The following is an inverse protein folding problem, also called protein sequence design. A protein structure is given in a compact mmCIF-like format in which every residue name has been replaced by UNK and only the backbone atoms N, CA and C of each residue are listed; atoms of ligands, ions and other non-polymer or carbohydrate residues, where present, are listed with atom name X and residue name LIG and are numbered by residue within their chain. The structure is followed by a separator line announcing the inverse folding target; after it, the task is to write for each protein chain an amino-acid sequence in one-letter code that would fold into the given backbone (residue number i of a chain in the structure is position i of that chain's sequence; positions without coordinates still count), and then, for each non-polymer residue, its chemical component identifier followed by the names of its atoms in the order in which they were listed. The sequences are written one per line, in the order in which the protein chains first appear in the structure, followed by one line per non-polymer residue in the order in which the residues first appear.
data_IF_443651484765
#
_entry.id   IF_443651484765
#
_cell.length_a   1.000
_cell.length_b   1.000
_cell.length_c   1.000
_cell.angle_alpha   90.00
_cell.angle_beta   90.00
_cell.angle_gamma   90.00
#
_symmetry.space_group_name_H-M   'P 1'
#
loop_
_entity.id
_entity.type
_entity.pdbx_description
1 polymer ?
#
# COMPACT_ATOMS: atom_id res chain seq x y z
N UNK A 1 -10.19 -15.44 -18.95
CA UNK A 1 -9.53 -15.09 -17.90
C UNK A 1 -8.57 -13.86 -17.73
N UNK A 2 -8.80 -12.91 -18.00
CA UNK A 2 -7.63 -11.52 -17.84
C UNK A 2 -6.22 -11.91 -17.38
N UNK A 3 -5.42 -12.07 -18.49
CA UNK A 3 -3.93 -12.21 -17.88
C UNK A 3 -3.45 -11.01 -17.06
N UNK A 4 -4.00 -10.86 -15.80
CA UNK A 4 -3.76 -9.72 -14.63
C UNK A 4 -2.03 -10.21 -14.54
N UNK A 5 -1.57 -9.29 -13.92
CA UNK A 5 0.06 -9.61 -13.15
C UNK A 5 -0.43 -10.01 -11.94
N UNK A 6 0.24 -10.98 -11.67
CA UNK A 6 0.31 -11.51 -10.19
C UNK A 6 0.76 -10.64 -9.34
N UNK A 7 0.08 -11.12 -8.16
CA UNK A 7 0.78 -10.18 -6.83
C UNK A 7 1.85 -10.99 -6.21
N UNK A 8 2.95 -10.63 -5.77
CA UNK A 8 3.73 -11.01 -5.01
C UNK A 8 3.35 -12.08 -4.24
N UNK A 9 4.17 -13.20 -3.94
CA UNK A 9 3.73 -14.13 -2.95
C UNK A 9 4.42 -13.75 -1.48
N UNK A 10 3.38 -13.49 -0.69
CA UNK A 10 3.77 -12.98 0.97
C UNK A 10 3.34 -14.32 1.77
N UNK A 11 4.79 -15.01 2.12
CA UNK A 11 4.75 -16.02 3.21
C UNK A 11 4.25 -15.38 4.37
N UNK A 12 2.70 -15.71 4.92
CA UNK A 12 2.31 -15.15 5.96
C UNK A 12 2.63 -16.47 7.24
N UNK A 13 3.41 -15.96 8.41
CA UNK A 13 3.61 -17.03 9.29
C UNK A 13 2.94 -16.74 9.96
N UNK A 14 2.27 -17.69 10.74
CA UNK A 14 1.33 -17.56 11.51
C UNK A 14 0.03 -17.13 11.94
N UNK A 15 -0.72 -17.00 12.65
CA UNK A 15 -2.27 -16.56 12.85
C UNK A 15 -2.41 -14.63 13.11
N UNK A 16 -1.62 -14.49 11.80
CA UNK A 16 -1.84 -12.54 12.42
C UNK A 16 -3.28 -12.39 11.60
N UNK A 17 -3.82 -11.70 12.32
CA UNK A 17 -5.42 -10.98 11.33
C UNK A 17 -4.58 -9.82 10.35
N UNK A 18 -5.74 -9.87 9.58
CA UNK A 18 -5.55 -8.76 8.40
C UNK A 18 -6.47 -7.54 9.44
N UNK A 19 -5.50 -6.28 9.48
CA UNK A 19 -6.12 -5.31 10.89
C UNK A 19 -7.20 -4.53 9.70
N UNK A 20 -7.27 -4.47 8.29
CA UNK A 20 -7.81 -3.27 7.81
C UNK A 20 -8.70 -4.32 6.70
N UNK A 21 -9.72 -3.57 5.99
CA UNK A 21 -10.51 -4.29 5.04
C UNK A 21 -11.27 -2.85 4.51
N UNK A 22 -10.97 -2.59 3.01
CA UNK A 22 -12.57 -1.61 2.35
C UNK A 22 -13.18 -2.75 1.46
N UNK A 23 -14.45 -2.40 1.63
CA UNK A 23 -15.45 -3.58 1.12
C UNK A 23 -15.99 -2.46 -0.53
N UNK A 24 -15.28 -1.27 -0.66
CA UNK A 24 -15.57 -0.38 -1.98
C UNK A 24 -14.23 0.31 -2.53
N UNK A 25 -14.27 -0.15 -3.72
CA UNK A 25 -13.05 0.77 -4.08
C UNK A 25 -12.66 1.90 -3.58
N UNK A 26 -11.57 2.21 -2.87
CA UNK A 26 -10.73 3.78 -3.00
C UNK A 26 -10.36 4.31 -4.24
N UNK A 27 -10.77 5.22 -4.52
CA UNK A 27 -9.97 6.41 -5.43
C UNK A 27 -8.87 7.02 -4.81
N UNK A 28 -7.90 7.20 -4.98
CA UNK A 28 -6.99 7.86 -4.52
C UNK A 28 -7.06 9.31 -4.61
N UNK A 29 -7.26 10.14 -3.88
CA UNK A 29 -7.77 11.73 -3.97
C UNK A 29 -6.35 12.18 -4.92
N UNK A 30 -5.17 12.31 -4.22
CA UNK A 30 -4.15 12.79 -4.43
C UNK A 30 -3.76 12.52 -6.05
N UNK A 31 -3.36 13.61 -6.34
CA UNK A 31 -2.44 13.30 -7.53
C UNK A 31 -0.99 13.46 -7.82
N UNK A 32 -0.71 12.10 -8.53
CA UNK A 32 0.42 11.32 -8.65
C UNK A 32 1.39 12.23 -9.90
N UNK A 33 0.98 13.04 -10.71
CA UNK A 33 1.28 13.63 -11.47
C UNK A 33 2.01 12.79 -12.75
N UNK A 34 1.45 11.07 -12.41
CA UNK A 34 2.47 10.50 -13.26
C UNK A 34 1.80 10.03 -14.64
N UNK A 35 2.80 9.64 -15.82
CA UNK A 35 2.42 9.43 -17.23
C UNK A 35 2.81 8.23 -17.70
N UNK A 36 1.37 7.51 -17.92
CA UNK A 36 1.81 5.87 -18.10
C UNK A 36 1.70 5.61 -19.82
N UNK A 37 2.44 5.04 -20.31
CA UNK A 37 2.14 4.69 -21.40
C UNK A 37 1.04 3.90 -21.76
N UNK A 38 0.91 3.14 -21.06
CA UNK A 38 -0.80 2.26 -20.90
C UNK A 38 -1.25 1.97 -19.49
N UNK A 39 -2.66 1.81 -19.56
CA UNK A 39 -3.27 1.51 -17.76
C UNK A 39 -2.27 0.50 -17.28
N UNK A 40 -2.25 0.89 -15.74
CA UNK A 40 -1.50 -0.95 -15.28
C UNK A 40 -2.87 -1.05 -14.49
N UNK A 41 -3.44 -2.31 -14.82
CA UNK A 41 -4.90 -3.14 -14.50
C UNK A 41 -4.02 -4.41 -13.56
N UNK A 42 -4.82 -4.73 -12.92
CA UNK A 42 -4.52 -6.03 -11.53
C UNK A 42 -5.60 -6.30 -10.89
N UNK A 43 -5.14 -7.56 -10.38
CA UNK A 43 -6.77 -7.94 -9.38
C UNK A 43 -6.79 -6.38 -8.41
N UNK A 44 -5.81 -5.83 -7.67
CA UNK A 44 -6.46 -4.99 -6.80
C UNK A 44 -5.44 -3.69 -7.05
N UNK A 45 -5.26 -3.65 -7.56
CA UNK A 45 -4.37 -2.07 -7.94
C UNK A 45 -5.16 -2.29 -9.79
N UNK A 46 -5.17 -0.48 -9.77
CA UNK A 46 -5.52 -0.18 -11.12
C UNK A 46 -4.55 1.22 -10.81
N UNK A 47 -4.11 1.65 -11.95
CA UNK A 47 -3.48 2.99 -12.21
C UNK A 47 -3.44 3.21 -14.02
N UNK A 48 -4.06 4.72 -13.53
CA UNK A 48 -4.65 4.82 -15.05
C UNK A 48 -3.69 5.50 -16.18
N UNK A 49 -3.41 5.65 -17.33
CA UNK A 49 -2.44 6.53 -18.17
C UNK A 49 -2.24 7.97 -17.68
N UNK A 50 -3.34 8.29 -17.05
CA UNK A 50 -3.10 10.14 -16.77
C UNK A 50 -2.65 9.59 -14.88
N UNK A 51 -2.15 8.64 -14.51
CA UNK A 51 -1.43 8.57 -13.06
C UNK A 51 -2.49 8.38 -11.94
N UNK A 52 -4.05 8.53 -11.96
CA UNK A 52 -5.17 8.16 -11.00
C UNK A 52 -4.82 6.79 -10.64
N UNK A 53 -5.25 6.59 -9.24
CA UNK A 53 -4.97 5.32 -8.40
C UNK A 53 -5.98 4.63 -8.12
N UNK A 54 -6.60 3.70 -8.23
CA UNK A 54 -7.83 2.95 -7.48
C UNK A 54 -7.45 1.84 -6.86
N UNK A 55 -7.58 1.57 -5.65
CA UNK A 55 -7.44 0.57 -5.06
C UNK A 55 -8.61 -0.72 -4.83
N UNK A 56 -8.58 -1.69 -5.95
CA UNK A 56 -9.91 -2.30 -6.06
C UNK A 56 -10.59 -3.82 -4.41
N UNK A 57 -11.47 -3.21 -4.21
CA UNK A 57 -11.98 -3.93 -3.09
C UNK A 57 -12.44 -5.61 -4.14
N UNK A 58 -12.80 -5.60 -4.59
CA UNK A 58 -13.37 -7.08 -5.40
C UNK A 58 -14.67 -7.41 -4.60
N UNK A 59 -15.17 -8.83 -4.94
CA UNK A 59 -16.06 -9.23 -3.92
C UNK A 59 -15.79 -9.70 -2.94
N UNK A 60 -14.73 -9.93 -2.25
CA UNK A 60 -14.19 -10.19 -0.89
C UNK A 60 -13.51 -9.10 -0.20
N UNK A 61 -13.83 -7.91 -0.63
CA UNK A 61 -12.96 -6.72 -0.18
C UNK A 61 -11.09 -6.77 0.09
N UNK A 62 -10.77 -5.63 -0.04
CA UNK A 62 -9.10 -5.65 0.17
C UNK A 62 -8.48 -5.79 1.65
N UNK A 63 -7.67 -6.68 1.92
CA UNK A 63 -7.20 -6.60 3.31
C UNK A 63 -5.59 -5.93 3.43
N UNK A 64 -5.65 -5.31 4.44
CA UNK A 64 -4.24 -5.34 4.89
C UNK A 64 -3.93 -4.93 6.05
N UNK A 65 -2.41 -4.98 6.88
CA UNK A 65 -1.93 -4.99 7.91
C UNK A 65 -1.84 -3.83 8.64
N UNK A 66 -1.78 -2.66 7.56
CA UNK A 66 -1.16 -1.55 8.10
C UNK A 66 -0.24 -1.66 8.03
N UNK A 67 0.77 -0.49 8.73
CA UNK A 67 1.98 -0.04 8.44
C UNK A 67 2.66 -1.44 9.44
N UNK A 68 3.18 -1.88 8.37
CA UNK A 68 4.39 -3.32 8.97
C UNK A 68 5.92 -2.26 9.03
N UNK A 69 6.65 -3.71 10.42
CA UNK A 69 6.03 -5.18 10.31
C UNK A 69 5.10 -5.07 11.98
N UNK A 70 4.72 -5.83 11.93
CA UNK A 70 3.97 -6.49 13.36
C UNK A 70 3.86 -7.63 13.72
N UNK A 71 3.58 -7.91 14.64
CA UNK A 71 3.64 -9.20 15.56
C UNK A 71 2.14 -9.58 16.66
N UNK A 72 1.90 -10.68 16.79
CA UNK A 72 0.60 -11.24 17.32
C UNK A 72 1.74 -11.77 18.12
N UNK A 73 1.52 -11.48 19.73
CA UNK A 73 1.87 -11.68 20.57
C UNK A 73 0.56 -12.50 21.86
N UNK A 74 0.76 -14.07 21.82
CA UNK A 74 -0.50 -14.52 22.81
C UNK A 74 -1.83 -14.44 22.28
N UNK A 75 -1.91 -14.13 20.95
CA UNK A 75 -3.09 -13.47 19.94
C UNK A 75 -3.88 -12.58 21.02
N UNK A 76 -3.53 -11.90 22.20
CA UNK A 76 -4.08 -10.54 22.99
C UNK A 76 -3.34 -9.68 22.57
N UNK A 77 -1.93 -9.10 21.97
CA UNK A 77 -1.17 -8.40 21.55
C UNK A 77 -1.58 -8.06 20.48
N UNK A 78 -1.02 -6.53 19.53
CA UNK A 78 -0.65 -6.40 18.40
C UNK A 78 0.49 -5.65 18.93
N UNK A 79 1.88 -6.04 18.45
CA UNK A 79 3.04 -5.35 19.10
C UNK A 79 3.61 -4.86 17.41
N UNK A 80 3.98 -3.80 17.11
CA UNK A 80 4.47 -3.13 15.97
C UNK A 80 4.43 -2.09 16.02
N UNK A 81 4.84 -1.92 14.24
CA UNK A 81 4.73 -0.28 13.54
C UNK A 81 3.46 0.24 13.72
N UNK A 82 3.19 1.38 14.76
CA UNK A 82 1.54 2.30 15.20
C UNK A 82 1.60 2.76 13.80
N UNK A 83 0.18 2.88 13.78
CA UNK A 83 -0.74 3.53 12.81
C UNK A 83 -1.32 4.58 12.55
N UNK A 84 -0.90 4.87 14.10
CA UNK A 84 -1.17 6.33 14.58
C UNK A 84 -2.67 6.05 15.19
N UNK A 85 -3.09 7.29 16.03
CA UNK A 85 -4.88 7.08 16.84
C UNK A 85 -5.39 7.62 15.40
N UNK A 86 -6.69 7.30 15.67
CA UNK A 86 -8.11 7.65 14.75
C UNK A 86 -8.13 9.48 14.81
N UNK A 87 -8.17 9.82 13.80
CA UNK A 87 -8.11 10.97 12.85
C UNK A 87 -9.79 11.36 12.81
N UNK A 88 -10.20 11.92 13.46
CA UNK A 88 -11.71 12.75 13.56
C UNK A 88 -12.18 13.04 12.19
N UNK A 89 -11.23 13.48 11.34
CA UNK A 89 -11.92 13.84 9.81
C UNK A 89 -11.99 12.10 9.05
N UNK A 90 -11.56 11.42 9.35
CA UNK A 90 -11.84 10.37 8.51
C UNK A 90 -12.37 9.41 9.06
N UNK A 91 -12.16 9.40 10.61
CA UNK A 91 -12.71 8.21 11.65
C UNK A 91 -11.48 7.01 11.44
N UNK A 92 -10.50 7.25 10.92
CA UNK A 92 -9.57 5.96 10.98
C UNK A 92 -8.12 6.39 11.14
N UNK A 93 -7.50 5.69 11.71
CA UNK A 93 -5.89 5.92 12.11
C UNK A 93 -5.34 6.82 10.95
N UNK A 94 -4.76 7.39 11.05
CA UNK A 94 -3.91 8.38 10.04
C UNK A 94 -3.10 7.97 8.93
N UNK A 95 -2.50 6.65 9.45
CA UNK A 95 -1.56 5.74 8.17
C UNK A 95 -2.91 5.10 7.73
N UNK A 96 -3.87 4.84 7.58
CA UNK A 96 -5.08 4.14 6.85
C UNK A 96 -4.75 4.26 6.10
N UNK A 97 -5.07 4.82 4.88
CA UNK A 97 -5.06 5.51 3.43
C UNK A 97 -3.69 5.25 2.92
N UNK A 98 -2.72 5.61 3.62
CA UNK A 98 -1.33 5.70 3.10
C UNK A 98 -0.78 4.56 2.79
N UNK A 99 -1.17 3.79 3.64
CA UNK A 99 -0.95 2.14 4.07
C UNK A 99 -1.59 1.61 3.01
N UNK A 100 -2.85 1.67 2.98
CA UNK A 100 -3.69 1.19 2.02
C UNK A 100 -3.61 1.08 0.80
N UNK A 101 -2.96 2.31 0.26
CA UNK A 101 -2.21 2.51 -1.32
C UNK A 101 -1.07 1.95 -1.55
N UNK A 102 -0.02 2.12 -0.30
CA UNK A 102 1.71 1.67 -0.47
C UNK A 102 1.31 0.15 -0.68
N UNK A 103 0.79 -0.17 0.48
CA UNK A 103 0.52 -1.77 0.53
C UNK A 103 -0.27 -2.71 -0.55
N UNK A 104 -0.83 -1.92 -1.64
CA UNK A 104 -1.44 -2.30 -2.62
C UNK A 104 -0.36 -2.42 -3.87
N UNK A 105 0.17 -1.38 -4.28
CA UNK A 105 1.33 -1.02 -4.64
C UNK A 105 2.44 -1.86 -4.46
N UNK A 106 2.49 -2.08 -3.24
CA UNK A 106 3.73 -3.23 -2.93
C UNK A 106 3.92 -4.38 -3.44
N UNK A 107 2.57 -4.68 -3.40
CA UNK A 107 2.15 -6.37 -3.66
C UNK A 107 2.41 -6.14 -5.33
N UNK A 108 2.36 -5.36 -5.90
CA UNK A 108 3.23 -5.59 -6.92
C UNK A 108 4.59 -5.12 -7.66
N UNK A 109 5.11 -4.45 -6.78
CA UNK A 109 6.13 -3.89 -6.96
C UNK A 109 7.18 -4.45 -8.33
N UNK A 110 7.01 -5.61 -7.92
CA UNK A 110 7.75 -6.31 -9.11
C UNK A 110 7.44 -5.77 -10.91
N UNK A 111 6.23 -5.63 -10.96
CA UNK A 111 5.24 -5.10 -11.84
C UNK A 111 4.88 -4.04 -12.00
N UNK A 112 4.48 -3.21 -11.35
CA UNK A 112 3.91 -1.94 -11.06
C UNK A 112 4.52 -0.71 -12.15
N UNK A 113 4.13 -0.11 -13.12
CA UNK A 113 4.97 0.73 -14.17
C UNK A 113 5.28 2.21 -13.40
N UNK A 114 5.83 2.25 -12.07
CA UNK A 114 6.55 2.96 -11.23
C UNK A 114 7.36 2.72 -10.63
N UNK A 115 8.12 3.64 -10.36
CA UNK A 115 9.55 3.16 -9.12
C UNK A 115 9.38 3.22 -7.78
N UNK A 116 9.60 2.17 -7.37
CA UNK A 116 9.75 2.21 -5.98
C UNK A 116 10.06 3.43 -4.98
N UNK A 117 10.77 4.43 -5.77
CA UNK A 117 10.98 5.75 -5.02
C UNK A 117 9.72 7.04 -5.23
N UNK A 118 9.20 6.77 -6.52
CA UNK A 118 7.56 7.45 -6.30
C UNK A 118 6.85 6.85 -5.77
N UNK A 119 6.56 5.52 -5.38
CA UNK A 119 5.51 4.71 -4.61
C UNK A 119 5.45 5.03 -2.94
N UNK A 120 6.78 5.21 -2.74
CA UNK A 120 7.67 5.74 -1.35
C UNK A 120 7.03 7.40 -0.57
N UNK A 121 7.48 8.21 -2.19
CA UNK A 121 7.53 9.84 -1.99
C UNK A 121 5.77 10.02 -2.15
N UNK A 122 4.92 9.41 -3.00
CA UNK A 122 3.51 8.81 -2.90
C UNK A 122 2.93 8.66 -1.22
N UNK A 123 3.76 7.69 -0.85
CA UNK A 123 3.51 7.29 1.18
C UNK A 123 3.32 8.82 1.78
N UNK A 124 4.85 9.24 1.64
CA UNK A 124 4.77 10.38 2.06
C UNK A 124 4.04 11.30 1.81
N UNK A 125 3.65 11.48 0.97
CA UNK A 125 2.99 12.79 0.72
C UNK A 125 0.58 12.75 1.15
N UNK A 126 1.04 11.36 1.36
CA UNK A 126 -0.50 11.26 1.84
C UNK A 126 -0.52 10.88 3.44
N UNK A 127 0.92 10.54 3.75
CA UNK A 127 0.84 10.66 5.44
C UNK A 127 0.39 12.31 5.91
N UNK A 128 0.61 12.90 5.11
CA UNK A 128 -0.34 14.81 5.42
C UNK A 128 0.51 15.62 6.35
N UNK A 129 0.03 15.66 7.27
CA UNK A 129 0.54 16.00 9.05
C UNK A 129 0.73 14.87 9.69
N UNK A 130 0.66 13.88 9.64
CA UNK A 130 1.67 12.78 10.50
C UNK A 130 3.07 13.13 11.11
N UNK A 131 2.87 13.59 12.55
CA UNK A 131 4.29 14.55 12.72
C UNK A 131 5.71 13.49 12.26
N UNK A 132 5.02 12.13 12.25
CA UNK A 132 6.44 10.92 12.50
C UNK A 132 6.75 10.31 10.73
N UNK A 133 5.82 11.49 9.86
CA UNK A 133 6.17 10.92 8.52
C UNK A 133 7.63 10.46 7.97
N UNK A 134 8.14 11.61 8.37
CA UNK A 134 9.91 11.93 7.65
C UNK A 134 10.50 10.22 7.84
N UNK A 135 10.26 9.78 9.51
CA UNK A 135 10.36 8.44 10.25
C UNK A 135 10.58 7.26 9.63
N UNK A 136 8.86 7.52 9.12
CA UNK A 136 8.16 6.66 8.36
C UNK A 136 8.48 6.34 7.09
N UNK A 137 8.71 7.26 6.20
CA UNK A 137 9.50 7.35 4.84
C UNK A 137 10.96 6.77 4.96
N UNK A 138 11.55 7.29 6.07
CA UNK A 138 12.75 6.46 5.92
C UNK A 138 13.21 5.21 5.94
N UNK A 139 12.10 4.35 6.93
CA UNK A 139 12.12 3.05 7.05
C UNK A 139 11.88 2.20 5.71
N UNK A 140 10.65 3.03 5.19
CA UNK A 140 9.98 2.48 4.03
C UNK A 140 11.41 2.64 2.69
N UNK A 141 11.95 3.54 2.13
CA UNK A 141 12.66 3.72 1.54
C UNK A 141 13.96 3.00 1.80
N UNK A 142 14.42 3.03 2.60
CA UNK A 142 15.80 1.79 2.89
C UNK A 142 15.41 0.42 3.33
N UNK A 143 14.37 -0.02 4.25
CA UNK A 143 13.71 -1.12 3.99
C UNK A 143 12.92 -1.57 3.64
N UNK A 144 12.11 -1.18 3.14
CA UNK A 144 11.15 -1.70 2.25
C UNK A 144 11.37 -2.57 0.87
N UNK A 145 10.88 -3.66 0.49
CA UNK A 145 11.32 -4.31 -0.65
C UNK A 145 12.82 -3.91 -1.49
N UNK A 146 13.24 -4.01 -0.17
CA UNK A 146 15.04 -4.03 -0.92
C UNK A 146 15.28 -5.40 -1.98
N UNK A 147 14.77 -6.59 -1.14
CA UNK A 147 15.00 -7.51 -2.79
C UNK A 147 14.28 -7.69 -3.48
N UNK A 148 13.66 -6.91 -3.79
CA UNK A 148 12.59 -6.51 -5.52
C UNK A 148 13.12 -6.21 -6.23
N UNK A 149 13.56 -6.76 -7.33
CA UNK A 149 13.57 -6.10 -8.70
C UNK A 149 12.60 -5.62 -9.21
N UNK A 150 12.33 -4.63 -10.34
CA UNK A 150 11.31 -3.87 -10.70
C UNK A 150 11.31 -4.38 -11.96
N UNK A 151 10.99 -4.93 -12.89
CA UNK A 151 10.65 -5.54 -14.37
C UNK A 151 9.88 -4.52 -15.24
N UNK A 152 10.66 -3.91 -16.28
CA UNK A 152 10.20 -2.96 -17.47
C UNK A 152 10.48 -1.47 -16.66
N UNK A 153 10.83 -1.40 -15.88
CA UNK A 153 11.45 0.01 -15.63
C UNK A 153 13.15 0.24 -16.01
N UNK A 154 13.28 0.62 -17.40
CA UNK A 154 14.40 1.38 -17.53
C UNK A 154 14.45 2.90 -17.37
#
# INVERSE_FOLDING_TARGET
MEDWPTPRKIIRKGNFPYKFKIKKDYLCPYETGWKLEKPFVSKWLEISASGRITIKANEDGYRWDGCTPKWSVFNLFIIGIPDGHIDHRTMKPYTYYASLVHDAMYQYLDSVPVTKKQIDLLFLKMLGDFKLRKIYYFFVKYLGGREVIQEGII
#
